data_IF_372407089977
#
_entry.id   IF_372407089977
#
_cell.length_a   1.000
_cell.length_b   1.000
_cell.length_c   1.000
_cell.angle_alpha   90.00
_cell.angle_beta   90.00
_cell.angle_gamma   90.00
#
_symmetry.space_group_name_H-M   'P 1'
#
loop_
_entity.id
_entity.type
_entity.pdbx_description
1 polymer ?
#
# COMPACT_ATOMS: atom_id res chain seq x y z
N UNK A 1 20.42 2.74 -12.37
CA UNK A 1 21.49 3.16 -13.01
C UNK A 1 21.19 4.29 -14.43
N UNK A 2 20.24 4.40 -14.77
CA UNK A 2 19.74 5.59 -15.70
C UNK A 2 19.31 6.78 -15.03
N UNK A 3 18.74 7.04 -14.01
CA UNK A 3 18.67 8.06 -12.79
C UNK A 3 19.81 8.13 -11.71
N UNK A 4 20.45 7.37 -11.71
CA UNK A 4 21.84 8.12 -11.03
C UNK A 4 22.54 8.57 -12.01
N UNK A 5 22.81 7.97 -13.21
CA UNK A 5 23.37 8.66 -14.35
C UNK A 5 22.98 10.75 -14.40
N UNK A 6 21.62 10.75 -14.77
CA UNK A 6 21.20 12.02 -14.65
C UNK A 6 21.09 12.93 -13.97
N UNK A 7 21.12 12.26 -12.31
CA UNK A 7 21.39 13.32 -10.85
C UNK A 7 22.80 13.53 -10.56
N UNK A 8 23.83 12.63 -11.43
CA UNK A 8 25.17 13.04 -11.12
C UNK A 8 25.78 13.87 -12.54
N UNK A 9 24.93 13.83 -13.57
CA UNK A 9 24.71 15.12 -13.96
C UNK A 9 24.92 16.44 -13.74
N UNK A 10 23.93 16.42 -12.80
CA UNK A 10 23.35 17.69 -12.30
C UNK A 10 24.25 17.52 -10.85
N UNK A 11 25.38 17.27 -10.86
CA UNK A 11 26.06 17.23 -9.37
C UNK A 11 25.65 17.00 -8.00
N UNK A 12 24.90 15.93 -8.23
CA UNK A 12 23.98 15.87 -6.91
C UNK A 12 24.56 14.56 -6.71
N UNK A 13 25.53 13.55 -7.26
CA UNK A 13 26.43 12.25 -7.30
C UNK A 13 27.64 13.14 -7.46
N UNK A 14 28.79 12.99 -6.20
CA UNK A 14 30.16 13.22 -6.34
C UNK A 14 31.05 11.74 -6.29
N UNK A 15 31.30 11.79 -7.57
CA UNK A 15 31.96 9.97 -7.47
C UNK A 15 33.32 9.74 -6.96
N UNK A 16 33.39 10.92 -6.61
CA UNK A 16 35.19 10.86 -5.71
C UNK A 16 35.15 10.51 -4.68
N UNK A 17 33.84 10.64 -3.69
CA UNK A 17 33.24 10.33 -2.47
C UNK A 17 33.14 8.80 -2.10
N UNK A 18 33.01 7.83 -3.69
CA UNK A 18 33.27 6.85 -3.38
C UNK A 18 33.98 5.99 -4.04
N UNK A 19 35.10 6.61 -4.82
CA UNK A 19 36.31 6.48 -4.96
C UNK A 19 37.47 7.14 -5.83
N UNK A 20 38.75 7.00 -4.93
CA UNK A 20 39.46 8.43 -4.61
C UNK A 20 40.19 8.41 -6.20
N UNK A 21 39.84 9.95 -6.73
CA UNK A 21 40.12 9.98 -8.33
C UNK A 21 39.15 10.12 -9.47
N UNK A 22 38.44 9.27 -8.85
CA UNK A 22 37.09 8.92 -9.68
C UNK A 22 36.22 10.69 -10.47
N UNK A 23 35.97 11.08 -11.56
CA UNK A 23 35.79 12.39 -11.70
C UNK A 23 34.01 11.79 -12.65
N UNK A 24 33.96 10.69 -12.49
CA UNK A 24 32.37 10.08 -13.28
C UNK A 24 32.19 8.60 -13.18
N UNK A 25 30.76 8.74 -12.86
CA UNK A 25 30.24 7.49 -12.40
C UNK A 25 31.35 6.49 -13.04
N UNK A 26 31.61 6.11 -14.10
CA UNK A 26 32.40 5.34 -15.37
C UNK A 26 33.76 4.78 -14.77
N UNK A 27 34.25 6.15 -14.02
CA UNK A 27 35.44 5.50 -13.26
C UNK A 27 35.88 4.63 -12.09
N UNK A 28 34.65 4.81 -11.82
CA UNK A 28 33.86 3.78 -10.17
C UNK A 28 34.24 2.34 -10.83
N UNK A 29 35.23 1.56 -10.36
CA UNK A 29 35.75 0.71 -11.01
C UNK A 29 35.25 -0.61 -10.35
N UNK A 30 35.01 -1.70 -10.59
CA UNK A 30 34.44 -3.17 -9.95
C UNK A 30 35.50 -4.09 -9.15
N UNK A 31 34.74 -4.94 -8.66
CA UNK A 31 33.62 -4.53 -7.76
C UNK A 31 33.08 -3.40 -6.49
N UNK A 32 31.79 -3.18 -7.02
CA UNK A 32 31.40 -2.40 -6.18
C UNK A 32 31.44 -2.73 -4.62
N UNK A 33 31.88 -1.45 -3.80
CA UNK A 33 32.03 -1.09 -2.12
C UNK A 33 30.88 -1.20 -1.79
N UNK A 34 30.77 -1.49 -0.19
CA UNK A 34 29.68 -1.33 0.13
C UNK A 34 29.21 -0.08 -0.18
N UNK A 35 29.47 0.97 -0.15
CA UNK A 35 28.75 2.52 -0.08
C UNK A 35 28.70 2.45 -1.49
N UNK A 36 29.19 2.04 -2.31
CA UNK A 36 28.47 2.24 -4.09
C UNK A 36 27.02 1.28 -3.97
N UNK A 37 27.00 -0.07 -3.21
CA UNK A 37 25.96 -0.82 -3.39
C UNK A 37 25.15 -0.36 -2.55
N UNK A 38 25.02 0.64 -1.29
CA UNK A 38 24.35 1.21 -0.69
C UNK A 38 23.58 2.24 -1.58
N UNK A 39 24.60 3.18 -2.44
CA UNK A 39 23.84 3.61 -3.16
C UNK A 39 22.99 2.94 -4.01
N UNK A 40 23.35 2.09 -5.05
CA UNK A 40 22.51 1.82 -5.47
C UNK A 40 21.30 1.09 -5.03
N UNK A 41 21.54 0.19 -4.04
CA UNK A 41 20.13 0.03 -3.41
C UNK A 41 19.19 1.09 -2.84
N UNK A 42 19.40 2.18 -2.58
CA UNK A 42 19.03 3.34 -2.03
C UNK A 42 17.94 3.89 -3.10
N UNK A 43 18.46 4.13 -4.29
CA UNK A 43 17.65 4.48 -5.39
C UNK A 43 16.94 3.21 -6.06
N UNK A 44 17.20 2.39 -6.20
CA UNK A 44 16.65 0.73 -6.21
C UNK A 44 14.92 1.41 -5.13
N UNK A 45 15.06 1.04 -4.35
CA UNK A 45 14.41 1.54 -3.20
C UNK A 45 13.16 2.47 -3.66
N UNK A 46 13.55 3.55 -3.87
CA UNK A 46 13.09 5.31 -4.60
C UNK A 46 12.14 4.62 -5.74
N UNK A 47 12.55 3.78 -6.58
CA UNK A 47 11.15 3.07 -7.58
C UNK A 47 10.17 2.59 -7.25
N UNK A 48 10.14 2.43 -5.46
CA UNK A 48 8.25 1.51 -5.47
C UNK A 48 7.92 2.77 -4.27
N UNK A 49 8.45 3.76 -4.31
CA UNK A 49 7.81 4.94 -3.37
C UNK A 49 6.62 5.12 -4.17
N UNK A 50 5.61 5.75 -3.54
CA UNK A 50 4.07 5.76 -3.89
C UNK A 50 4.30 6.95 -5.09
N UNK A 51 4.87 7.79 -4.77
CA UNK A 51 5.09 8.74 -5.91
C UNK A 51 5.35 8.47 -6.95
N UNK A 52 6.86 7.85 -7.53
CA UNK A 52 7.61 7.27 -8.59
C UNK A 52 6.70 6.32 -9.19
N UNK A 53 5.91 5.39 -8.26
CA UNK A 53 4.99 4.60 -8.68
C UNK A 53 4.29 5.15 -9.50
N UNK A 54 3.88 5.83 -8.76
CA UNK A 54 2.22 6.58 -9.75
C UNK A 54 2.20 7.66 -10.61
N UNK A 55 3.42 8.44 -10.65
CA UNK A 55 3.79 8.39 -12.32
C UNK A 55 4.06 7.14 -13.04
N UNK A 56 4.96 6.18 -12.62
CA UNK A 56 5.02 4.85 -13.79
C UNK A 56 3.88 4.50 -14.12
N UNK A 57 2.79 4.20 -13.37
CA UNK A 57 1.62 3.97 -13.66
C UNK A 57 1.07 4.68 -14.53
N UNK A 58 0.87 5.90 -14.84
CA UNK A 58 0.24 6.82 -15.54
C UNK A 58 0.57 6.89 -16.45
N UNK A 59 2.22 6.74 -16.77
CA UNK A 59 2.63 6.91 -18.04
C UNK A 59 2.45 5.29 -19.12
N UNK A 60 2.30 4.58 -18.25
CA UNK A 60 1.61 3.06 -18.65
C UNK A 60 0.66 2.90 -18.94
N UNK A 61 -0.46 2.92 -18.12
CA UNK A 61 -1.53 2.88 -18.54
C UNK A 61 -2.41 3.64 -18.83
N UNK A 62 -2.53 5.03 -18.22
CA UNK A 62 -3.32 6.18 -18.65
C UNK A 62 -2.76 7.27 -19.90
N UNK A 63 -1.16 7.05 -20.53
CA UNK A 63 -1.00 7.98 -21.53
C UNK A 63 -0.82 7.08 -22.70
N UNK A 64 -1.18 7.89 -23.76
CA UNK A 64 -0.98 6.90 -25.23
C UNK A 64 0.22 7.35 -25.36
N UNK A 65 0.45 5.87 -26.40
CA UNK A 65 2.01 6.43 -26.75
C UNK A 65 2.61 7.47 -27.66
N UNK A 66 1.75 8.09 -28.10
CA UNK A 66 1.85 9.56 -28.69
C UNK A 66 2.12 11.04 -27.82
N UNK A 67 1.10 10.48 -26.31
CA UNK A 67 1.65 11.86 -25.47
C UNK A 67 3.03 11.34 -25.03
N UNK A 68 3.69 9.83 -24.73
CA UNK A 68 4.61 9.82 -24.34
C UNK A 68 5.90 10.04 -25.37
N UNK A 69 6.15 10.09 -26.90
CA UNK A 69 6.90 10.19 -27.71
C UNK A 69 7.04 11.81 -27.37
N UNK A 70 5.51 12.14 -27.79
CA UNK A 70 5.54 13.94 -27.36
C UNK A 70 6.22 14.67 -26.21
N UNK A 71 6.14 13.95 -25.22
CA UNK A 71 6.71 14.43 -23.50
C UNK A 71 8.35 14.00 -23.66
N UNK A 72 8.84 13.47 -24.33
CA UNK A 72 10.02 12.90 -24.29
C UNK A 72 10.38 13.83 -25.35
N UNK A 73 10.12 13.78 -26.48
CA UNK A 73 10.60 15.10 -27.65
C UNK A 73 10.43 16.67 -27.06
N UNK A 74 9.51 16.93 -26.39
CA UNK A 74 10.02 18.51 -25.56
C UNK A 74 10.98 18.50 -24.66
N UNK A 75 11.24 17.51 -23.79
CA UNK A 75 12.50 17.79 -23.18
C UNK A 75 13.32 17.65 -23.43
N UNK A 76 13.68 16.63 -24.33
CA UNK A 76 15.06 16.65 -25.15
C UNK A 76 15.19 17.87 -26.12
N UNK A 77 14.24 18.57 -26.34
CA UNK A 77 14.39 19.92 -26.93
C UNK A 77 15.02 21.05 -26.40
N UNK A 78 14.72 21.03 -24.65
CA UNK A 78 14.82 21.34 -24.35
C UNK A 78 16.18 21.82 -23.73
N UNK A 79 17.39 20.64 -24.22
CA UNK A 79 18.34 19.97 -23.55
C UNK A 79 18.51 19.49 -22.53
N UNK A 80 17.15 18.92 -21.76
CA UNK A 80 17.17 18.10 -20.41
C UNK A 80 17.49 16.59 -20.87
N UNK A 81 18.70 16.31 -19.86
CA UNK A 81 18.93 15.02 -20.07
C UNK A 81 17.52 14.00 -19.14
N UNK A 82 17.17 13.04 -20.14
CA UNK A 82 15.30 12.73 -19.44
C UNK A 82 15.69 11.06 -19.57
N UNK A 83 15.05 10.67 -18.13
CA UNK A 83 15.12 9.17 -17.84
C UNK A 83 13.79 8.60 -18.69
N UNK A 84 14.60 7.76 -19.84
CA UNK A 84 13.69 7.09 -21.21
C UNK A 84 13.37 5.29 -20.18
N UNK A 85 12.26 5.27 -19.85
CA UNK A 85 11.87 3.59 -20.10
C UNK A 85 10.91 3.12 -20.90
N UNK A 86 11.41 1.98 -21.06
CA UNK A 86 10.17 1.32 -22.09
C UNK A 86 10.20 -0.21 -21.78
N UNK A 87 9.36 -0.86 -22.04
CA UNK A 87 9.25 -2.22 -21.86
C UNK A 87 8.55 -2.97 -22.71
N UNK A 88 9.64 -4.62 -23.15
CA UNK A 88 9.22 -5.63 -23.82
C UNK A 88 8.26 -6.01 -24.35
N UNK A 89 7.63 -6.51 -25.51
CA UNK A 89 6.19 -7.41 -26.04
C UNK A 89 6.38 -8.29 -25.07
N UNK A 90 7.69 -9.18 -24.79
CA UNK A 90 7.48 -10.48 -24.34
C UNK A 90 7.44 -10.38 -22.64
N UNK A 91 7.83 -8.92 -21.95
CA UNK A 91 7.84 -8.92 -20.41
C UNK A 91 9.28 -8.15 -20.32
N UNK A 92 8.93 -7.89 -19.22
CA UNK A 92 10.35 -6.95 -18.48
C UNK A 92 11.18 -5.57 -19.00
N UNK A 93 11.37 -4.76 -19.01
CA UNK A 93 11.54 -3.49 -18.79
C UNK A 93 12.99 -3.14 -18.88
N UNK A 94 13.44 -1.87 -19.53
CA UNK A 94 14.71 -1.47 -19.27
C UNK A 94 14.93 -0.28 -19.03
N UNK A 95 15.62 0.61 -18.50
CA UNK A 95 15.80 2.11 -18.48
C UNK A 95 17.08 2.88 -18.90
N UNK A 96 17.05 4.12 -19.64
CA UNK A 96 18.32 4.62 -20.60
C UNK A 96 17.93 6.21 -20.37
N UNK A 97 19.06 6.82 -20.39
CA UNK A 97 19.20 8.44 -20.51
C UNK A 97 18.83 8.66 -21.89
N UNK A 98 17.68 9.43 -22.26
CA UNK A 98 18.04 10.20 -23.92
C UNK A 98 18.70 11.20 -23.34
N UNK A 99 18.86 12.06 -24.50
CA UNK A 99 20.14 13.33 -24.13
C UNK A 99 20.16 14.32 -25.53
N UNK A 100 19.87 13.61 -26.65
CA UNK A 100 19.48 14.72 -27.68
C UNK A 100 18.72 14.08 -29.08
N UNK A 101 18.59 15.02 -29.53
CA UNK A 101 17.21 14.45 -30.79
C UNK A 101 17.91 15.24 -32.05
N UNK A 102 17.42 14.42 -33.22
CA UNK A 102 18.01 14.60 -34.49
C UNK A 102 16.92 14.67 -35.16
N UNK A 103 16.10 15.09 -36.04
CA UNK A 103 15.39 15.06 -37.20
C UNK A 103 15.86 14.91 -38.77
N UNK A 104 15.54 13.88 -39.26
CA UNK A 104 16.38 13.39 -40.39
C UNK A 104 15.67 12.39 -41.04
N UNK A 105 15.87 11.42 -41.40
CA UNK A 105 15.51 10.40 -42.51
C UNK A 105 16.34 8.92 -42.31
N UNK A 106 15.29 8.67 -41.64
CA UNK A 106 16.45 7.08 -41.08
C UNK A 106 15.51 5.89 -41.53
N UNK A 107 16.20 5.00 -41.59
CA UNK A 107 15.89 3.47 -41.97
C UNK A 107 16.30 2.60 -40.91
N UNK A 108 15.68 1.68 -40.40
CA UNK A 108 15.63 0.83 -39.27
C UNK A 108 14.86 -0.59 -39.84
N UNK A 109 15.78 -1.72 -39.99
CA UNK A 109 15.18 -3.05 -40.36
C UNK A 109 13.86 -2.76 -41.14
N UNK A 110 14.11 -2.34 -42.89
CA UNK A 110 13.33 -1.18 -43.92
C UNK A 110 11.89 -0.69 -43.45
N UNK A 111 11.68 -0.11 -42.39
CA UNK A 111 10.81 0.67 -41.98
C UNK A 111 11.61 2.33 -41.93
N UNK A 112 10.91 3.50 -42.15
CA UNK A 112 11.14 4.59 -42.07
C UNK A 112 11.18 5.63 -40.73
N UNK A 113 11.73 5.83 -40.50
CA UNK A 113 12.10 7.16 -39.28
C UNK A 113 12.26 8.28 -39.38
N UNK A 114 11.66 9.86 -38.76
CA UNK A 114 11.79 10.73 -39.03
C UNK A 114 12.72 11.92 -37.97
N UNK A 115 13.01 10.93 -36.59
CA UNK A 115 13.60 11.54 -35.74
C UNK A 115 14.38 10.21 -35.65
N UNK A 116 15.66 10.89 -34.50
CA UNK A 116 16.41 9.82 -33.86
C UNK A 116 16.51 10.44 -32.58
N UNK A 117 16.29 9.58 -31.36
CA UNK A 117 16.72 10.35 -30.02
C UNK A 117 17.96 9.57 -29.63
N UNK A 118 19.17 10.44 -29.32
CA UNK A 118 20.56 9.60 -28.92
C UNK A 118 20.24 9.41 -27.65
N UNK A 119 20.67 8.29 -27.22
CA UNK A 119 20.93 7.81 -25.49
C UNK A 119 22.01 7.28 -25.60
N UNK A 120 22.38 7.18 -24.09
CA UNK A 120 23.16 7.07 -23.20
C UNK A 120 22.23 5.71 -22.01
N UNK A 121 23.73 4.55 -22.44
CA UNK A 121 22.72 3.70 -21.95
C UNK A 121 24.52 2.76 -21.04
N UNK A 122 24.12 2.21 -19.47
CA UNK A 122 24.70 1.99 -18.95
C UNK A 122 25.29 0.62 -19.21
N UNK A 123 24.72 -0.49 -20.17
CA UNK A 123 25.11 -1.42 -20.92
C UNK A 123 26.17 -1.35 -21.63
N UNK A 124 26.39 0.05 -23.04
CA UNK A 124 27.02 -0.13 -23.39
C UNK A 124 28.26 1.26 -23.38
N UNK A 125 29.32 0.76 -23.58
CA UNK A 125 31.01 1.44 -22.99
C UNK A 125 31.08 2.49 -24.11
N UNK A 126 30.98 2.30 -25.16
CA UNK A 126 31.23 3.01 -26.69
C UNK A 126 29.75 3.99 -27.16
N UNK A 127 29.49 4.79 -27.51
CA UNK A 127 28.70 5.25 -28.38
C UNK A 127 28.18 4.71 -29.81
N UNK A 128 26.76 3.80 -29.65
CA UNK A 128 26.14 3.11 -31.04
C UNK A 128 25.46 3.67 -31.50
N UNK A 129 24.83 4.22 -32.59
CA UNK A 129 23.88 4.25 -33.18
C UNK A 129 22.86 3.44 -32.82
N UNK A 130 22.92 1.61 -32.89
CA UNK A 130 22.25 1.00 -32.53
C UNK A 130 21.58 0.66 -31.15
N UNK A 131 22.27 1.91 -30.28
CA UNK A 131 21.80 2.25 -28.88
C UNK A 131 20.18 3.26 -29.00
N UNK A 132 20.45 4.14 -29.87
CA UNK A 132 19.65 5.36 -30.54
C UNK A 132 18.31 4.36 -30.68
N UNK A 133 17.14 5.63 -30.14
CA UNK A 133 15.81 5.51 -30.53
C UNK A 133 15.23 6.16 -31.69
N UNK A 134 14.81 5.39 -32.36
CA UNK A 134 14.33 5.95 -34.00
C UNK A 134 12.44 6.04 -33.72
N UNK A 135 11.89 7.30 -34.19
CA UNK A 135 10.65 7.33 -33.85
C UNK A 135 9.90 7.40 -35.78
N UNK A 136 8.71 7.55 -35.87
CA UNK A 136 8.15 7.96 -37.09
C UNK A 136 7.15 8.30 -36.32
N UNK A 137 6.90 9.86 -36.39
CA UNK A 137 6.03 10.65 -35.64
C UNK A 137 4.54 10.83 -36.16
N UNK A 138 4.94 10.27 -37.62
CA UNK A 138 3.46 10.12 -38.08
C UNK A 138 2.33 9.10 -37.66
N UNK A 139 3.12 7.68 -37.30
CA UNK A 139 2.51 6.84 -36.97
C UNK A 139 2.76 6.47 -35.22
N UNK A 140 3.26 6.94 -34.56
CA UNK A 140 3.59 6.26 -33.27
C UNK A 140 4.71 5.46 -32.93
N UNK A 141 5.22 4.82 -34.26
CA UNK A 141 6.31 3.87 -33.91
C UNK A 141 7.82 3.77 -34.21
N UNK A 142 7.82 3.12 -32.82
CA UNK A 142 9.71 3.39 -32.49
C UNK A 142 10.39 2.18 -32.48
N UNK A 143 11.76 2.02 -32.58
CA UNK A 143 12.53 0.94 -32.54
C UNK A 143 13.69 1.42 -31.78
N UNK A 144 14.05 0.27 -30.87
CA UNK A 144 15.68 0.37 -30.42
C UNK A 144 16.29 -0.54 -31.01
N UNK A 145 17.56 -0.74 -31.82
CA UNK A 145 17.63 -1.82 -32.64
C UNK A 145 18.36 -2.97 -31.69
N UNK A 146 19.38 -2.02 -30.63
CA UNK A 146 20.12 -3.03 -29.89
C UNK A 146 19.48 -4.02 -28.76
N UNK A 147 18.71 -3.60 -28.68
CA UNK A 147 17.38 -4.38 -27.85
C UNK A 147 16.49 -5.53 -28.42
N UNK A 148 16.23 -4.92 -29.58
CA UNK A 148 15.10 -5.04 -30.55
C UNK A 148 13.95 -5.00 -30.42
N UNK A 149 13.60 -3.75 -29.48
CA UNK A 149 12.64 -3.34 -28.54
C UNK A 149 11.91 -2.44 -29.81
N UNK A 150 11.25 -2.90 -30.06
CA UNK A 150 9.94 -2.91 -31.49
C UNK A 150 8.60 -2.64 -31.34
N UNK A 151 8.06 -1.16 -31.66
CA UNK A 151 6.29 -1.29 -31.29
C UNK A 151 5.90 -2.30 -32.14
N UNK A 152 6.38 -2.87 -33.02
CA UNK A 152 5.49 -3.86 -33.72
C UNK A 152 5.54 -5.55 -32.87
N UNK A 153 6.64 -4.87 -32.31
CA UNK A 153 6.71 -6.47 -31.31
C UNK A 153 5.74 -6.36 -30.23
N UNK A 154 5.61 -5.43 -29.94
CA UNK A 154 4.44 -5.01 -28.65
C UNK A 154 5.12 -4.34 -27.38
N UNK A 155 6.29 -4.14 -27.84
CA UNK A 155 6.94 -2.67 -26.65
C UNK A 155 6.48 -1.03 -26.66
N UNK A 156 6.69 -1.06 -25.80
CA UNK A 156 5.94 0.28 -25.62
C UNK A 156 6.35 1.04 -24.25
N UNK A 157 6.51 2.37 -24.36
CA UNK A 157 6.99 3.26 -23.47
C UNK A 157 6.80 3.39 -22.26
N UNK A 158 6.97 3.60 -21.83
CA UNK A 158 6.80 3.74 -19.75
C UNK A 158 7.48 5.63 -19.78
N UNK A 159 7.70 5.34 -18.16
CA UNK A 159 8.20 6.80 -17.29
C UNK A 159 9.30 7.37 -18.00
N UNK A 160 8.49 8.74 -19.08
CA UNK A 160 9.45 9.32 -19.76
C UNK A 160 10.04 10.81 -18.50
N UNK A 161 10.78 11.42 -18.22
CA UNK A 161 10.98 12.41 -17.15
C UNK A 161 12.12 13.14 -17.19
N UNK A 162 12.30 14.22 -17.38
CA UNK A 162 13.85 15.04 -16.91
C UNK A 162 13.44 15.90 -15.48
N UNK A 163 12.66 15.36 -14.71
CA UNK A 163 11.71 16.09 -13.45
C UNK A 163 12.77 15.40 -12.10
N UNK A 164 13.66 16.10 -11.65
CA UNK A 164 14.66 15.56 -11.01
C UNK A 164 14.14 15.52 -9.52
N UNK A 165 12.85 16.26 -9.53
CA UNK A 165 11.91 15.96 -7.67
C UNK A 165 11.71 14.64 -7.93
N UNK A 166 10.91 13.77 -8.91
CA UNK A 166 10.65 12.58 -9.27
C UNK A 166 11.85 11.77 -8.95
N UNK A 167 12.57 12.33 -9.99
CA UNK A 167 14.00 11.06 -10.11
C UNK A 167 14.90 10.49 -8.64
N UNK A 168 14.83 12.25 -7.77
CA UNK A 168 15.10 11.81 -6.87
C UNK A 168 14.14 12.52 -5.46
N UNK A 169 12.68 11.98 -5.82
CA UNK A 169 11.98 11.90 -4.64
C UNK A 169 12.57 11.07 -3.01
N UNK A 170 12.47 11.32 -1.98
CA UNK A 170 13.06 11.23 -0.98
C UNK A 170 14.71 10.49 -1.15
N UNK A 171 15.61 11.71 -2.35
CA UNK A 171 16.82 10.96 -2.68
C UNK A 171 17.86 10.99 -1.34
N UNK A 172 18.52 10.35 -1.51
CA UNK A 172 19.96 10.53 -0.54
C UNK A 172 20.65 11.40 -0.16
N UNK A 173 20.61 12.50 -1.72
CA UNK A 173 21.23 13.93 -1.93
C UNK A 173 20.65 14.61 -2.67
N UNK A 174 19.94 15.86 -1.46
CA UNK A 174 19.30 17.03 -2.02
C UNK A 174 17.91 16.71 -2.36
N UNK A 175 17.05 15.50 -1.85
CA UNK A 175 16.31 14.78 -1.93
C UNK A 175 14.63 16.19 -1.92
N UNK A 176 13.70 15.55 -2.57
CA UNK A 176 12.59 15.95 -2.78
C UNK A 176 11.47 15.42 -2.36
N UNK A 177 10.97 16.27 -0.87
CA UNK A 177 9.49 15.68 -0.56
C UNK A 177 8.44 16.09 -1.04
N UNK A 178 8.31 16.98 -2.00
CA UNK A 178 7.06 17.64 -2.47
C UNK A 178 6.44 16.49 -3.44
N UNK A 179 5.31 16.25 -2.72
CA UNK A 179 4.50 15.50 -3.68
C UNK A 179 3.68 16.44 -4.80
N UNK A 180 3.81 15.76 -5.67
CA UNK A 180 3.43 16.41 -7.00
C UNK A 180 2.33 15.39 -7.88
N UNK A 181 2.06 14.38 -7.72
CA UNK A 181 1.03 13.55 -7.96
C UNK A 181 -0.49 14.57 -7.88
N UNK A 182 -0.85 14.71 -9.61
CA UNK A 182 -1.93 15.57 -9.63
C UNK A 182 -3.28 14.49 -9.55
N UNK A 183 -3.43 13.50 -9.88
CA UNK A 183 -4.32 12.14 -9.98
C UNK A 183 -3.87 11.41 -9.36
N UNK A 184 -4.03 10.63 -8.18
CA UNK A 184 -3.68 9.27 -7.37
C UNK A 184 -4.43 7.69 -8.36
N UNK A 185 -3.59 7.07 -8.59
CA UNK A 185 -4.45 5.71 -9.56
C UNK A 185 -4.67 5.20 -8.53
N UNK A 186 -5.97 5.13 -8.12
CA UNK A 186 -6.48 3.42 -6.96
C UNK A 186 -6.00 1.89 -7.58
N UNK A 187 -5.57 1.07 -6.76
CA UNK A 187 -4.58 -0.27 -7.16
C UNK A 187 -5.47 -1.34 -6.26
N UNK A 188 -6.21 -1.93 -7.27
CA UNK A 188 -6.47 -3.09 -6.55
C UNK A 188 -5.77 -3.83 -6.34
N UNK A 189 -5.27 -5.02 -5.79
CA UNK A 189 -4.47 -6.25 -5.69
C UNK A 189 -5.27 -7.56 -5.30
N UNK A 190 -5.38 -8.53 -5.82
CA UNK A 190 -6.23 -9.74 -5.06
C UNK A 190 -5.28 -10.58 -5.04
N UNK A 191 -5.18 -11.97 -4.69
CA UNK A 191 -4.95 -13.56 -4.87
C UNK A 191 -5.72 -13.85 -5.90
N UNK A 192 -5.07 -14.80 -6.68
CA UNK A 192 -5.46 -15.77 -7.72
C UNK A 192 -6.87 -16.05 -7.70
N UNK A 193 -7.90 -15.10 -8.92
CA UNK A 193 -9.15 -15.35 -8.77
C UNK A 193 -9.44 -16.68 -9.76
N UNK A 194 -10.18 -18.20 -9.57
CA UNK A 194 -10.59 -18.84 -10.44
C UNK A 194 -11.45 -18.66 -11.11
N UNK A 195 -12.71 -17.94 -10.30
CA UNK A 195 -13.96 -17.92 -11.03
C UNK A 195 -13.92 -16.67 -12.04
N UNK A 196 -14.72 -16.90 -13.16
CA UNK A 196 -14.53 -15.46 -14.40
C UNK A 196 -15.49 -14.30 -13.29
N UNK A 197 -15.10 -13.31 -13.62
CA UNK A 197 -15.32 -12.15 -12.95
C UNK A 197 -15.46 -10.87 -13.56
N UNK A 198 -16.51 -9.28 -13.34
CA UNK A 198 -16.63 -8.82 -13.67
C UNK A 198 -16.34 -7.50 -12.82
N UNK A 199 -15.10 -6.56 -12.97
CA UNK A 199 -14.99 -5.28 -12.88
C UNK A 199 -15.13 -3.89 -13.13
N UNK A 200 -15.76 -2.85 -12.49
CA UNK A 200 -16.35 -1.98 -13.04
C UNK A 200 -16.37 -0.75 -11.68
N UNK A 201 -15.99 0.41 -12.37
CA UNK A 201 -15.63 1.87 -12.11
C UNK A 201 -17.56 2.19 -11.55
N UNK A 202 -17.41 2.69 -10.32
CA UNK A 202 -19.20 3.18 -9.64
C UNK A 202 -19.01 4.77 -8.83
N UNK A 203 -19.82 4.92 -8.84
CA UNK A 203 -20.40 6.18 -8.30
C UNK A 203 -20.99 6.08 -6.82
N UNK A 204 -20.01 6.30 -5.68
CA UNK A 204 -20.77 6.06 -4.15
C UNK A 204 -21.56 7.04 -4.08
N UNK A 205 -22.88 6.92 -3.33
CA UNK A 205 -23.51 7.91 -2.80
C UNK A 205 -23.32 7.79 -0.91
N UNK A 206 -23.80 8.96 -1.06
CA UNK A 206 -24.08 9.07 0.31
C UNK A 206 -24.56 7.77 1.63
N UNK A 207 -25.56 7.73 0.61
CA UNK A 207 -26.30 6.46 1.55
C UNK A 207 -25.88 5.28 1.23
N UNK A 208 -24.50 4.97 0.90
CA UNK A 208 -24.32 3.68 0.79
C UNK A 208 -24.75 3.00 -0.57
N UNK A 209 -25.53 3.67 -1.66
CA UNK A 209 -26.30 2.96 -2.97
C UNK A 209 -25.00 3.83 -4.09
N UNK A 210 -25.04 2.75 -4.92
CA UNK A 210 -24.14 3.18 -5.67
C UNK A 210 -24.67 3.24 -7.23
N UNK A 211 -23.83 3.72 -8.42
CA UNK A 211 -24.65 3.81 -9.68
C UNK A 211 -23.21 3.00 -10.34
N UNK A 212 -23.51 2.20 -11.15
CA UNK A 212 -22.51 2.04 -12.47
C UNK A 212 -22.00 2.75 -13.63
N UNK A 213 -20.57 3.19 -13.00
CA UNK A 213 -20.32 4.12 -14.27
C UNK A 213 -20.16 3.77 -15.70
N UNK A 214 -20.89 4.03 -16.58
CA UNK A 214 -21.19 3.48 -18.06
C UNK A 214 -19.76 3.89 -18.70
N UNK A 215 -19.14 4.65 -18.12
CA UNK A 215 -17.97 5.38 -18.88
C UNK A 215 -16.88 4.01 -19.91
N UNK A 216 -16.08 4.29 -20.75
CA UNK A 216 -15.26 3.27 -21.21
C UNK A 216 -15.04 2.77 -20.77
N UNK A 217 -14.80 1.56 -20.78
CA UNK A 217 -13.89 0.02 -20.21
C UNK A 217 -12.66 -0.03 -20.49
N UNK A 218 -12.28 0.99 -20.68
CA UNK A 218 -10.64 1.56 -21.07
C UNK A 218 -9.80 2.06 -19.87
N UNK A 219 -10.72 2.48 -18.83
CA UNK A 219 -10.54 2.95 -17.66
C UNK A 219 -9.77 2.07 -16.82
N UNK A 220 -10.11 0.62 -16.50
CA UNK A 220 -9.36 0.31 -15.47
C UNK A 220 -8.31 -0.88 -16.79
N UNK A 221 -7.38 -1.01 -15.87
CA UNK A 221 -6.14 -1.93 -16.70
C UNK A 221 -5.35 -2.72 -15.78
N UNK A 222 -5.87 -3.83 -16.27
CA UNK A 222 -5.37 -5.07 -15.72
C UNK A 222 -3.45 -5.13 -15.74
N UNK A 223 -3.25 -5.43 -14.86
CA UNK A 223 -1.31 -5.82 -15.07
C UNK A 223 -0.75 -6.15 -14.02
N UNK A 224 0.75 -6.91 -14.52
CA UNK A 224 1.60 -7.91 -13.51
C UNK A 224 2.31 -6.86 -12.72
N UNK A 225 2.72 -7.46 -11.88
CA UNK A 225 3.64 -6.03 -10.85
C UNK A 225 4.79 -5.75 -11.20
N UNK A 226 5.28 -4.48 -11.85
CA UNK A 226 6.49 -3.52 -12.03
C UNK A 226 7.64 -4.22 -11.83
N UNK A 227 7.77 -5.08 -10.77
CA UNK A 227 9.15 -4.98 -10.36
C UNK A 227 9.14 -6.35 -10.29
N UNK A 228 8.33 -7.14 -10.09
CA UNK A 228 8.53 -8.70 -10.00
C UNK A 228 8.62 -9.84 -11.07
N UNK A 229 9.40 -10.40 -11.18
CA UNK A 229 10.09 -11.33 -12.17
C UNK A 229 9.62 -12.41 -11.68
N UNK A 230 9.07 -12.47 -11.08
CA UNK A 230 8.21 -14.22 -10.11
C UNK A 230 6.71 -14.31 -10.81
N UNK A 231 6.37 -14.96 -10.93
CA UNK A 231 5.08 -15.81 -11.70
C UNK A 231 4.48 -15.87 -10.11
N UNK A 232 4.12 -14.79 -9.50
CA UNK A 232 3.13 -14.79 -8.33
C UNK A 232 1.80 -14.26 -9.02
N UNK A 233 0.89 -15.04 -8.73
CA UNK A 233 -0.89 -15.54 -9.28
C UNK A 233 -1.87 -14.69 -9.12
N UNK A 234 -1.13 -13.17 -8.68
CA UNK A 234 -2.08 -12.32 -7.94
C UNK A 234 -2.17 -11.15 -9.16
N UNK A 235 -3.96 -10.95 -9.07
CA UNK A 235 -4.12 -10.09 -10.02
C UNK A 235 -4.29 -8.68 -9.43
N UNK A 236 -3.30 -7.79 -10.82
CA UNK A 236 -3.88 -6.36 -10.15
C UNK A 236 -4.55 -5.27 -11.02
N UNK A 237 -4.96 -4.27 -10.70
CA UNK A 237 -5.99 -3.16 -11.78
C UNK A 237 -5.70 -2.31 -11.07
N UNK A 238 -5.17 -1.48 -12.06
CA UNK A 238 -5.29 0.06 -12.17
C UNK A 238 -6.40 1.05 -12.20
N UNK A 239 -6.92 1.87 -11.66
CA UNK A 239 -8.30 2.29 -11.48
C UNK A 239 -7.64 3.75 -10.98
N UNK A 240 -8.01 4.33 -12.94
CA UNK A 240 -7.94 5.91 -12.40
C UNK A 240 -8.86 6.72 -12.30
N UNK A 241 -8.59 8.40 -11.90
CA UNK A 241 -10.39 8.73 -11.36
C UNK A 241 -10.35 8.23 -9.97
N UNK A 242 -9.39 9.43 -9.14
CA UNK A 242 -9.35 9.05 -7.55
C UNK A 242 -10.47 9.28 -6.93
N UNK A 243 -11.56 9.82 -7.25
CA UNK A 243 -13.27 9.95 -7.05
C UNK A 243 -14.04 8.46 -7.10
N UNK A 244 -13.54 7.62 -7.31
CA UNK A 244 -14.14 6.37 -7.98
C UNK A 244 -14.21 5.10 -7.40
N UNK A 245 -15.00 5.08 -6.72
CA UNK A 245 -15.27 3.67 -6.36
C UNK A 245 -15.39 2.33 -7.44
N UNK A 246 -14.80 0.86 -6.79
CA UNK A 246 -15.06 -0.46 -8.20
C UNK A 246 -16.10 -1.46 -7.47
N UNK A 247 -16.20 -1.97 -7.95
CA UNK A 247 -17.53 -3.27 -7.89
C UNK A 247 -16.75 -4.27 -8.52
N UNK A 248 -16.09 -5.43 -8.15
CA UNK A 248 -15.45 -6.90 -8.54
C UNK A 248 -17.55 -7.72 -8.20
N UNK A 249 -17.46 -8.45 -9.32
CA UNK A 249 -18.81 -9.78 -9.15
C UNK A 249 -18.13 -11.04 -9.66
N UNK A 250 -18.02 -11.57 -8.74
CA UNK A 250 -17.55 -13.05 -9.54
C UNK A 250 -18.73 -13.76 -9.76
N UNK A 251 -18.48 -14.71 -11.02
CA UNK A 251 -19.72 -15.27 -11.39
C UNK A 251 -20.21 -17.30 -10.50
N UNK A 252 -19.54 -17.01 -9.77
CA UNK A 252 -19.50 -18.20 -8.08
C UNK A 252 -19.09 -17.56 -7.12
N UNK A 253 -19.37 -17.72 -5.97
CA UNK A 253 -18.66 -17.83 -4.43
C UNK A 253 -17.36 -18.67 -4.67
N UNK A 254 -16.40 -17.71 -4.35
CA UNK A 254 -15.01 -18.41 -3.99
C UNK A 254 -14.55 -17.77 -2.59
N UNK A 255 -13.46 -17.97 -1.91
CA UNK A 255 -12.69 -17.30 -1.10
C UNK A 255 -11.80 -16.33 -2.01
N UNK A 256 -11.99 -15.20 -1.25
CA UNK A 256 -10.67 -14.31 -1.84
C UNK A 256 -10.03 -13.49 -0.81
N UNK A 257 -9.35 -12.78 -1.39
CA UNK A 257 -8.51 -11.97 -0.30
C UNK A 257 -7.77 -10.15 -0.90
N UNK A 258 -8.76 -9.37 -1.05
CA UNK A 258 -8.55 -8.58 -1.74
C UNK A 258 -8.24 -7.44 -0.90
N UNK A 259 -7.14 -6.81 -1.85
CA UNK A 259 -6.65 -4.95 -0.69
C UNK A 259 -7.41 -3.98 -2.35
N UNK A 260 -7.60 -2.93 -1.50
CA UNK A 260 -7.87 -1.35 -2.48
C UNK A 260 -6.74 -0.45 -2.09
N UNK A 261 -5.78 -0.16 -2.60
CA UNK A 261 -4.73 1.08 -2.07
C UNK A 261 -5.51 2.33 -2.59
N UNK A 262 -5.82 3.37 -2.06
CA UNK A 262 -6.15 4.53 -2.12
C UNK A 262 -4.79 5.79 -2.20
N UNK A 263 -4.81 6.54 -1.94
CA UNK A 263 -3.93 7.75 -1.92
C UNK A 263 -3.71 7.58 -0.33
N UNK A 264 -4.86 7.48 0.75
CA UNK A 264 -4.76 7.38 2.58
C UNK A 264 -5.26 6.89 2.96
N UNK A 265 -5.33 5.74 1.87
CA UNK A 265 -6.31 4.18 2.81
C UNK A 265 -5.99 3.28 2.01
N UNK A 266 -5.34 2.22 2.73
CA UNK A 266 -5.78 0.91 2.06
C UNK A 266 -6.50 0.04 3.26
N UNK A 267 -7.68 -0.30 2.37
CA UNK A 267 -8.50 -1.14 2.43
C UNK A 267 -8.82 -2.59 2.52
N UNK A 268 -8.64 -3.66 3.13
CA UNK A 268 -8.21 -4.86 2.05
C UNK A 268 -9.40 -5.68 2.88
N UNK A 269 -9.85 -6.94 2.06
CA UNK A 269 -10.86 -7.99 3.12
C UNK A 269 -10.63 -9.19 2.57
N UNK A 270 -11.08 -10.22 3.67
CA UNK A 270 -10.75 -11.65 3.58
C UNK A 270 -12.05 -12.02 3.77
N UNK A 271 -12.64 -12.95 2.82
CA UNK A 271 -13.87 -13.43 3.20
C UNK A 271 -13.94 -14.90 2.34
N UNK A 272 -14.74 -15.38 2.78
CA UNK A 272 -14.93 -17.26 2.68
C UNK A 272 -16.21 -16.97 1.67
N UNK A 273 -16.38 -17.71 0.37
CA UNK A 273 -17.29 -18.41 -0.42
C UNK A 273 -17.62 -16.45 -0.61
N UNK A 274 -17.35 -15.49 -1.31
CA UNK A 274 -17.79 -14.21 -1.50
C UNK A 274 -17.87 -14.39 -3.14
N UNK A 275 -19.02 -13.68 -3.53
CA UNK A 275 -19.38 -13.83 -4.72
C UNK A 275 -19.30 -12.00 -5.28
N UNK A 276 -19.10 -10.92 -4.40
CA UNK A 276 -19.12 -9.43 -4.45
C UNK A 276 -18.14 -8.76 -3.58
N UNK A 277 -17.43 -7.52 -4.06
CA UNK A 277 -16.75 -6.54 -3.53
C UNK A 277 -17.07 -5.56 -3.86
N UNK A 278 -16.77 -4.14 -3.56
CA UNK A 278 -16.96 -3.07 -3.58
C UNK A 278 -15.93 -2.11 -2.62
N UNK A 279 -14.94 -1.53 -3.40
CA UNK A 279 -14.22 -0.65 -2.80
C UNK A 279 -14.76 1.13 -3.22
N UNK A 280 -14.40 1.65 -2.48
CA UNK A 280 -15.31 2.98 -2.63
C UNK A 280 -14.03 4.14 -1.92
N UNK A 281 -13.41 4.79 -2.27
CA UNK A 281 -12.06 6.31 -1.65
C UNK A 281 -12.79 7.06 -0.25
N UNK A 282 -13.97 7.17 0.18
CA UNK A 282 -14.64 7.38 0.89
C UNK A 282 -14.58 5.99 2.49
N UNK A 283 -13.50 5.66 2.31
CA UNK A 283 -13.72 5.03 3.28
C UNK A 283 -14.41 3.54 3.64
N UNK A 284 -14.92 3.21 2.09
CA UNK A 284 -15.92 2.24 2.52
C UNK A 284 -15.50 1.28 1.42
N UNK A 285 -16.33 -0.11 2.14
CA UNK A 285 -16.45 -1.33 1.76
C UNK A 285 -17.42 -2.55 1.77
N UNK A 286 -17.95 -2.44 1.05
CA UNK A 286 -18.99 -4.35 1.17
C UNK A 286 -18.35 -5.02 0.33
N UNK A 287 -18.83 -6.07 1.07
CA UNK A 287 -18.56 -7.86 0.36
C UNK A 287 -19.49 -8.54 0.97
N UNK A 288 -20.14 -9.37 -0.03
CA UNK A 288 -21.13 -10.13 0.20
C UNK A 288 -20.90 -11.37 -0.59
N UNK A 289 -21.55 -12.75 -0.15
CA UNK A 289 -21.17 -14.46 -0.37
C UNK A 289 -22.42 -14.81 0.23
N UNK A 290 -21.78 -16.20 0.76
CA UNK A 290 -22.50 -17.14 2.00
C UNK A 290 -22.62 -16.70 2.89
N UNK A 291 -22.97 -17.44 3.84
CA UNK A 291 -22.60 -16.55 5.60
C UNK A 291 -21.58 -17.70 5.64
N UNK A 292 -20.44 -16.91 5.88
CA UNK A 292 -18.77 -17.22 6.48
C UNK A 292 -18.04 -16.63 6.72
N UNK A 293 -17.13 -16.69 6.63
CA UNK A 293 -15.82 -15.70 8.13
C UNK A 293 -15.86 -14.51 7.15
N UNK A 294 -15.53 -13.92 7.76
CA UNK A 294 -14.63 -12.52 6.65
C UNK A 294 -14.13 -11.60 7.87
N UNK A 295 -13.05 -10.95 7.18
CA UNK A 295 -11.96 -9.98 7.72
C UNK A 295 -12.10 -8.98 7.04
N UNK A 296 -12.24 -7.66 7.50
CA UNK A 296 -12.35 -6.54 6.70
C UNK A 296 -11.49 -5.87 7.53
N UNK A 297 -10.28 -4.85 7.24
CA UNK A 297 -9.37 -4.12 7.42
C UNK A 297 -9.20 -2.49 7.05
N UNK A 298 -9.03 -1.58 7.83
CA UNK A 298 -9.12 -0.14 6.82
C UNK A 298 -7.64 -0.16 7.87
N UNK A 299 -6.63 0.43 6.90
CA UNK A 299 -5.17 1.11 7.49
C UNK A 299 -5.38 2.80 6.89
N UNK A 300 -4.84 3.90 7.56
CA UNK A 300 -5.46 5.15 7.22
C UNK A 300 -4.35 5.11 7.53
N UNK A 301 -3.65 6.67 6.52
CA UNK A 301 -2.36 7.69 6.77
C UNK A 301 -2.29 8.40 7.60
N UNK A 302 -1.74 8.90 8.49
CA UNK A 302 -1.27 10.05 9.38
C UNK A 302 -2.44 11.20 9.32
N UNK A 303 -3.04 11.06 10.22
CA UNK A 303 -3.70 12.71 10.05
C UNK A 303 -5.09 12.39 8.83
N UNK A 304 -5.36 10.95 8.56
CA UNK A 304 -6.65 10.58 7.71
C UNK A 304 -7.52 9.61 8.89
N UNK A 305 -7.28 8.95 9.35
CA UNK A 305 -7.80 8.44 10.41
C UNK A 305 -8.96 9.38 11.53
N UNK A 306 -10.06 8.73 11.34
CA UNK A 306 -11.12 9.39 12.27
C UNK A 306 -10.54 9.03 13.82
N UNK A 307 -10.26 8.76 13.91
CA UNK A 307 -9.34 8.08 15.56
C UNK A 307 -7.82 7.91 14.95
N UNK A 308 -7.25 7.97 16.57
CA UNK A 308 -6.07 8.06 16.62
C UNK A 308 -5.45 6.49 16.42
N UNK A 309 -6.43 5.79 16.01
CA UNK A 309 -5.92 4.07 15.23
C UNK A 309 -5.54 4.36 13.72
N UNK A 310 -4.81 4.11 13.35
CA UNK A 310 -4.53 4.09 12.12
C UNK A 310 -5.08 2.66 11.35
N UNK A 311 -4.94 1.58 12.14
CA UNK A 311 -5.29 0.21 11.42
C UNK A 311 -6.49 -0.12 12.74
N UNK A 312 -8.37 -0.57 11.82
CA UNK A 312 -8.72 -1.62 12.64
C UNK A 312 -9.40 -2.03 11.80
N UNK A 313 -8.91 -3.49 12.37
CA UNK A 313 -9.43 -4.63 11.55
C UNK A 313 -11.03 -5.22 12.09
N UNK A 314 -12.05 -5.88 11.45
CA UNK A 314 -13.12 -6.24 12.01
C UNK A 314 -12.86 -7.58 11.07
N UNK A 315 -13.58 -9.09 12.23
CA UNK A 315 -13.71 -10.20 11.87
C UNK A 315 -15.08 -10.82 12.49
N UNK A 316 -15.69 -11.79 11.76
CA UNK A 316 -16.78 -12.21 12.21
C UNK A 316 -17.44 -13.26 11.09
N UNK A 317 -18.54 -13.81 11.07
CA UNK A 317 -19.29 -14.43 10.28
C UNK A 317 -20.08 -13.61 9.71
N UNK A 318 -20.93 -13.80 8.54
CA UNK A 318 -22.40 -12.72 8.19
C UNK A 318 -22.37 -13.36 6.03
N UNK A 319 -23.20 -12.90 5.77
CA UNK A 319 -23.52 -12.89 4.11
C UNK A 319 -23.54 -11.69 3.70
N UNK A 320 -23.57 -10.48 4.18
CA UNK A 320 -23.40 -9.39 3.76
C UNK A 320 -22.64 -8.62 4.74
N UNK A 321 -21.35 -7.96 4.66
CA UNK A 321 -20.64 -6.99 5.10
C UNK A 321 -20.43 -5.86 4.88
N UNK A 322 -20.33 -4.58 5.59
CA UNK A 322 -20.01 -3.13 5.07
C UNK A 322 -19.62 -2.05 6.26
N UNK A 323 -18.35 -1.96 5.91
CA UNK A 323 -17.26 -1.22 6.78
C UNK A 323 -17.53 0.44 6.24
N UNK A 324 -17.81 1.14 7.05
CA UNK A 324 -17.98 2.74 6.18
C UNK A 324 -17.36 3.73 7.55
N UNK A 325 -16.32 4.48 6.72
CA UNK A 325 -15.44 5.48 7.87
C UNK A 325 -16.41 6.56 7.95
N UNK A 326 -16.55 7.25 8.75
CA UNK A 326 -16.87 8.22 9.43
C UNK A 326 -15.70 9.44 10.25
N UNK A 327 -16.96 10.30 10.41
CA UNK A 327 -15.85 11.56 10.99
C UNK A 327 -15.32 11.71 12.42
N UNK A 328 -16.32 10.53 13.16
CA UNK A 328 -15.72 10.41 14.79
C UNK A 328 -15.82 8.80 14.67
N UNK A 329 -15.44 7.73 13.90
CA UNK A 329 -15.33 6.74 13.53
C UNK A 329 -15.88 5.56 12.81
N UNK A 330 -16.44 4.10 12.73
CA UNK A 330 -16.82 3.52 11.49
C UNK A 330 -18.02 2.83 11.85
N UNK A 331 -18.97 2.87 10.79
CA UNK A 331 -20.30 2.39 10.48
C UNK A 331 -19.97 0.93 10.36
N UNK A 332 -20.55 -0.18 11.32
CA UNK A 332 -20.38 -1.53 10.52
C UNK A 332 -21.80 -1.87 10.33
N UNK A 333 -22.03 -2.78 9.01
CA UNK A 333 -22.88 -2.83 9.08
C UNK A 333 -22.92 -4.32 8.64
N UNK A 334 -23.93 -5.68 9.33
CA UNK A 334 -24.00 -7.09 9.15
C UNK A 334 -25.23 -7.36 9.30
N UNK A 335 -25.34 -8.72 8.84
CA UNK A 335 -26.90 -9.52 8.48
C UNK A 335 -26.57 -9.95 9.79
N UNK A 336 -25.64 -10.34 10.72
CA UNK A 336 -25.54 -11.02 11.49
C UNK A 336 -23.94 -11.03 12.76
N UNK A 337 -24.40 -10.38 13.43
CA UNK A 337 -23.18 -9.56 14.99
C UNK A 337 -23.51 -10.71 15.89
N UNK A 338 -22.74 -12.11 15.30
CA UNK A 338 -22.70 -13.12 16.51
C UNK A 338 -20.97 -13.15 16.74
N UNK A 339 -20.33 -12.89 17.62
CA UNK A 339 -19.11 -12.85 17.76
C UNK A 339 -17.76 -12.12 17.18
N UNK A 340 -18.64 -10.82 16.70
CA UNK A 340 -17.56 -9.85 16.18
C UNK A 340 -16.52 -9.61 17.04
N UNK A 341 -15.53 -9.33 16.28
CA UNK A 341 -14.28 -9.00 17.09
C UNK A 341 -13.91 -7.78 16.33
N UNK A 342 -13.37 -6.95 17.13
CA UNK A 342 -13.00 -5.49 16.35
C UNK A 342 -11.69 -5.29 17.59
N UNK A 343 -10.60 -5.08 16.14
CA UNK A 343 -9.11 -4.78 16.68
C UNK A 343 -8.59 -3.21 16.26
N UNK A 344 -8.25 -2.72 16.83
CA UNK A 344 -7.46 -1.58 16.31
C UNK A 344 -5.76 -1.14 16.90
N UNK A 345 -5.08 -0.39 15.80
CA UNK A 345 -3.74 0.14 16.56
C UNK A 345 -3.52 1.09 15.79
N UNK A 346 -2.80 1.35 17.04
CA UNK A 346 -1.90 3.08 17.20
C UNK A 346 -0.53 2.90 17.78
N UNK A 347 0.10 4.19 17.70
CA UNK A 347 1.36 3.88 18.02
C UNK A 347 1.80 3.36 19.30
N UNK A 348 0.99 3.47 19.70
CA UNK A 348 1.06 3.50 21.70
C UNK A 348 -0.16 2.22 22.34
N UNK A 349 -0.78 1.79 21.41
CA UNK A 349 -2.25 1.23 22.22
C UNK A 349 -2.44 0.33 21.13
N UNK A 350 -3.36 -1.76 21.33
CA UNK A 350 -3.72 -2.01 20.62
C UNK A 350 -4.93 -2.54 20.90
N UNK A 351 -6.22 -2.00 21.32
CA UNK A 351 -7.48 -2.60 21.64
C UNK A 351 -8.16 -3.37 21.25
N UNK A 352 -8.82 -4.70 21.69
CA UNK A 352 -9.70 -5.23 21.18
C UNK A 352 -10.52 -5.48 22.14
N UNK A 353 -12.10 -5.34 20.72
CA UNK A 353 -13.19 -5.73 21.84
C UNK A 353 -13.85 -6.78 21.19
N UNK A 354 -14.60 -7.78 21.47
CA UNK A 354 -15.74 -8.77 21.24
C UNK A 354 -16.86 -8.28 21.79
N UNK A 355 -17.80 -8.79 20.87
CA UNK A 355 -19.51 -8.64 21.03
C UNK A 355 -20.68 -8.82 19.80
N UNK A 356 -21.72 -9.03 20.87
CA UNK A 356 -22.92 -9.75 20.04
C UNK A 356 -23.91 -8.72 20.07
N UNK A 357 -24.44 -8.57 19.08
CA UNK A 357 -26.40 -8.07 19.55
C UNK A 357 -26.80 -8.19 18.25
N UNK A 358 -27.85 -8.14 18.17
CA UNK A 358 -29.19 -8.30 17.56
C UNK A 358 -29.85 -7.41 16.25
N UNK A 359 -29.03 -5.90 16.50
CA UNK A 359 -29.03 -4.96 15.54
C UNK A 359 -28.12 -5.24 14.54
N UNK A 360 -28.86 -4.66 12.96
CA UNK A 360 -27.55 -4.74 11.86
C UNK A 360 -26.44 -3.42 11.55
N UNK A 361 -26.83 -2.48 12.23
CA UNK A 361 -25.56 -1.53 12.43
C UNK A 361 -25.13 -1.30 13.55
N UNK A 362 -23.88 -1.32 13.53
CA UNK A 362 -23.11 -0.29 14.97
C UNK A 362 -22.09 0.34 15.10
N UNK A 363 -22.24 1.52 15.38
CA UNK A 363 -20.76 2.93 15.17
C UNK A 363 -19.62 2.15 16.57
N UNK A 364 -18.63 1.66 15.92
CA UNK A 364 -17.36 1.85 16.65
C UNK A 364 -16.45 3.04 16.48
N UNK A 365 -16.01 3.30 17.62
CA UNK A 365 -15.77 4.44 17.92
C UNK A 365 -14.69 4.45 19.28
N UNK A 366 -13.91 5.68 19.50
CA UNK A 366 -12.83 5.91 20.24
C UNK A 366 -12.90 6.43 21.21
N UNK A 367 -13.18 6.33 22.46
CA UNK A 367 -13.02 6.90 23.90
C UNK A 367 -12.05 7.19 24.00
N UNK A 368 -10.89 7.06 24.04
CA UNK A 368 -9.68 7.25 23.91
C UNK A 368 -8.30 6.28 22.92
N UNK A 369 -7.18 6.90 22.86
CA UNK A 369 -6.61 5.72 22.02
C UNK A 369 -6.33 4.36 22.83
N UNK A 370 -6.71 4.05 23.56
CA UNK A 370 -6.74 2.46 24.34
C UNK A 370 -8.01 1.95 24.68
N UNK A 371 -9.42 2.46 24.14
CA UNK A 371 -10.45 2.28 24.46
C UNK A 371 -11.52 2.05 23.42
N UNK A 372 -11.63 1.26 23.05
CA UNK A 372 -12.79 0.83 21.60
C UNK A 372 -14.27 0.88 22.04
N UNK A 373 -15.05 2.14 22.23
CA UNK A 373 -16.76 1.88 22.15
C UNK A 373 -17.35 1.51 21.44
N UNK A 374 -18.63 0.42 21.45
CA UNK A 374 -19.61 -0.04 20.67
C UNK A 374 -20.93 0.69 20.90
N UNK A 375 -21.54 1.52 19.69
CA UNK A 375 -22.93 2.01 20.11
C UNK A 375 -23.68 1.60 18.97
N UNK A 376 -25.44 1.33 19.12
CA UNK A 376 -26.33 1.23 17.87
C UNK A 376 -27.73 2.31 18.23
N UNK A 377 -27.65 2.60 17.06
CA UNK A 377 -29.03 3.54 17.00
C UNK A 377 -30.22 2.57 17.13
N UNK A 378 -31.04 3.20 18.25
CA UNK A 378 -32.03 2.58 18.92
C UNK A 378 -33.66 2.88 18.51
N UNK A 379 -33.32 3.90 17.59
CA UNK A 379 -34.69 5.17 17.80
C UNK A 379 -34.83 5.24 15.91
N UNK A 380 -33.58 4.47 15.17
CA UNK A 380 -33.82 4.47 13.82
C UNK A 380 -33.34 6.34 12.94
N UNK A 381 -32.92 6.84 14.20
CA UNK A 381 -32.88 8.68 13.74
C UNK A 381 -31.59 8.71 13.16
N UNK A 382 -30.42 7.65 12.91
CA UNK A 382 -29.25 7.93 12.43
C UNK A 382 -28.26 8.19 13.26
N UNK A 383 -28.44 8.64 14.30
CA UNK A 383 -27.88 8.58 15.51
C UNK A 383 -27.15 7.21 16.14
N UNK A 384 -26.60 7.33 16.88
CA UNK A 384 -25.95 5.90 18.03
C UNK A 384 -25.47 6.20 19.42
N UNK A 385 -26.30 6.37 20.19
CA UNK A 385 -26.29 7.07 21.02
C UNK A 385 -26.44 5.84 22.12
N UNK A 386 -26.58 4.73 21.81
CA UNK A 386 -27.11 3.38 22.73
C UNK A 386 -25.57 2.64 22.88
N UNK A 387 -24.76 3.01 23.91
CA UNK A 387 -23.21 1.88 23.96
C UNK A 387 -23.91 0.92 24.62
N UNK A 388 -23.66 -0.42 23.91
CA UNK A 388 -23.76 -1.38 24.15
C UNK A 388 -22.00 -2.33 24.58
N UNK A 389 -21.68 -1.97 24.51
CA UNK A 389 -19.79 -2.39 24.72
C UNK A 389 -18.49 -1.25 24.93
N UNK A 390 -18.15 -1.06 25.97
CA UNK A 390 -16.72 -1.17 25.68
C UNK A 390 -15.31 -2.05 26.52
N UNK A 391 -14.14 -1.74 25.36
CA UNK A 391 -13.00 -2.70 25.97
C UNK A 391 -11.76 -1.60 25.79
N UNK A 392 -11.23 -1.86 26.67
CA UNK A 392 -9.83 -1.35 27.14
C UNK A 392 -8.84 -1.83 26.35
N UNK A 393 -7.56 -1.59 25.90
CA UNK A 393 -6.54 -2.32 25.48
C UNK A 393 -5.76 -2.81 26.96
N UNK A 394 -5.40 -4.50 26.39
CA UNK A 394 -4.67 -4.97 27.65
C UNK A 394 -3.44 -4.64 28.01
N UNK A 395 -3.15 -3.64 29.02
CA UNK A 395 -1.92 -3.36 29.88
C UNK A 395 -1.05 -4.68 30.31
N UNK A 396 -0.63 -5.61 30.19
CA UNK A 396 0.15 -6.51 30.55
C UNK A 396 0.97 -6.27 31.73
N UNK A 397 0.79 -7.23 32.62
CA UNK A 397 1.94 -7.08 34.10
C UNK A 397 1.28 -5.55 34.96
N UNK A 398 -0.12 -4.80 34.23
CA UNK A 398 -0.30 -3.55 35.47
C UNK A 398 -1.55 -3.98 35.79
N UNK A 399 -2.19 -5.27 36.75
CA UNK A 399 -3.05 -5.78 36.99
C UNK A 399 -3.59 -4.93 38.46
N UNK A 400 -2.80 -3.85 38.93
CA UNK A 400 -3.93 -2.99 39.90
C UNK A 400 -4.34 -1.39 38.86
N UNK A 401 -3.68 -1.52 37.96
CA UNK A 401 -4.70 -0.34 36.61
C UNK A 401 -4.05 0.93 37.23
N UNK A 402 -2.97 0.98 37.87
CA UNK A 402 -2.19 2.25 38.03
C UNK A 402 -1.40 3.10 36.89
N UNK A 403 -1.05 2.56 36.01
CA UNK A 403 -0.24 2.52 34.51
C UNK A 403 0.86 2.37 34.67
N UNK A 404 1.49 1.42 35.85
CA UNK A 404 3.26 1.11 36.13
C UNK A 404 2.97 -0.41 36.27
N UNK A 405 4.10 -1.18 35.29
CA UNK A 405 4.20 -2.50 35.89
C UNK A 405 5.44 -2.97 36.71
N UNK A 406 5.19 -3.49 38.13
CA UNK A 406 5.73 -3.21 39.27
C UNK A 406 5.75 -4.10 40.56
N UNK A 407 6.01 -4.31 41.31
CA UNK A 407 5.92 -5.27 42.12
C UNK A 407 4.38 -5.30 42.69
N UNK A 408 4.02 -4.12 42.71
CA UNK A 408 2.90 -4.18 43.22
C UNK A 408 1.64 -4.63 42.83
N UNK A 409 1.72 -4.81 41.52
CA UNK A 409 0.68 -5.59 40.36
C UNK A 409 0.95 -6.92 41.08
N UNK A 410 2.44 -7.71 41.03
CA UNK A 410 2.38 -9.06 41.77
C UNK A 410 1.82 -8.84 42.90
N UNK A 411 1.47 -7.43 44.08
CA UNK A 411 1.05 -8.36 45.07
C UNK A 411 -0.80 -8.20 45.08
N UNK A 412 -0.96 -7.10 43.99
CA UNK A 412 -2.40 -6.99 43.41
C UNK A 412 -2.88 -8.40 43.69
N UNK A 413 -2.51 -9.55 42.67
CA UNK A 413 -2.45 -11.11 41.82
C UNK A 413 -2.70 -11.73 43.22
N UNK A 414 -1.45 -11.70 43.86
CA UNK A 414 -1.74 -12.50 44.90
C UNK A 414 -2.54 -12.14 46.06
N UNK A 415 -2.94 -10.88 46.32
CA UNK A 415 -4.24 -11.03 47.13
C UNK A 415 -5.45 -10.66 46.90
N UNK A 416 -5.68 -11.37 45.54
CA UNK A 416 -6.79 -11.86 45.09
C UNK A 416 -6.89 -13.25 45.75
N UNK A 417 -5.95 -13.87 44.90
CA UNK A 417 -5.92 -15.43 44.42
C UNK A 417 -5.83 -15.85 45.94
N UNK A 418 -5.54 -15.07 47.22
CA UNK A 418 -5.75 -15.28 48.47
C UNK A 418 -7.19 -14.85 49.27
N UNK A 419 -7.59 -14.09 49.07
CA UNK A 419 -8.61 -13.25 49.03
C UNK A 419 -9.57 -12.86 48.19
N UNK A 420 -10.38 -13.54 47.50
CA UNK A 420 -10.56 -12.66 45.94
C UNK A 420 -12.36 -11.54 46.38
N UNK A 421 -12.89 -12.06 47.49
CA UNK A 421 -13.79 -10.66 48.44
C UNK A 421 -13.54 -9.64 48.78
N UNK A 422 -12.20 -9.92 49.37
CA UNK A 422 -11.65 -8.07 50.22
C UNK A 422 -10.83 -7.84 48.89
N UNK A 423 -10.19 -8.36 47.98
CA UNK A 423 -8.79 -7.72 47.56
C UNK A 423 -9.52 -8.42 46.09
N UNK A 424 -10.96 -7.87 45.60
CA UNK A 424 -10.72 -8.26 44.09
C UNK A 424 -10.08 -6.87 42.82
N UNK A 425 -10.08 -7.88 41.77
CA UNK A 425 -9.55 -7.48 40.75
C UNK A 425 -10.68 -6.87 39.86
N UNK A 426 -10.36 -5.94 39.30
CA UNK A 426 -11.52 -5.87 38.09
C UNK A 426 -11.16 -6.45 36.74
N UNK A 427 -12.38 -6.57 35.79
CA UNK A 427 -11.98 -7.18 34.96
C UNK A 427 -11.04 -6.91 34.15
N UNK A 428 -10.54 -5.57 33.86
CA UNK A 428 -9.71 -5.27 32.97
C UNK A 428 -8.39 -5.91 33.76
N UNK A 429 -8.51 -5.58 35.18
CA UNK A 429 -7.33 -6.03 36.18
C UNK A 429 -6.89 -7.20 36.19
N UNK A 430 -7.88 -8.08 35.58
CA UNK A 430 -7.73 -9.59 35.36
C UNK A 430 -7.30 -9.72 34.08
N UNK A 431 -7.06 -9.19 32.98
CA UNK A 431 -7.20 -9.24 31.64
C UNK A 431 -5.46 -8.56 31.75
N UNK A 432 -5.10 -7.66 32.49
CA UNK A 432 -3.64 -7.24 33.00
C UNK A 432 -2.65 -8.03 33.65
N UNK A 433 -3.24 -8.82 34.70
CA UNK A 433 -2.54 -9.92 35.21
C UNK A 433 -2.49 -10.87 34.79
N UNK A 434 -2.82 -11.58 33.69
CA UNK A 434 -2.56 -12.44 33.02
C UNK A 434 -1.25 -12.47 31.94
N UNK A 435 -0.40 -12.57 32.31
CA UNK A 435 1.20 -12.27 31.68
C UNK A 435 2.06 -13.93 31.47
N UNK A 436 1.59 -15.04 32.10
CA UNK A 436 2.44 -16.31 32.07
C UNK A 436 2.60 -17.41 30.99
N UNK A 437 1.60 -16.56 30.11
CA UNK A 437 1.25 -17.46 28.93
C UNK A 437 0.12 -18.73 28.98
N UNK A 438 -0.71 -18.78 30.37
CA UNK A 438 -1.34 -19.56 30.25
C UNK A 438 -2.90 -18.82 31.04
N UNK A 439 -3.48 -18.69 30.05
CA UNK A 439 -5.07 -18.71 30.45
C UNK A 439 -5.67 -18.61 32.01
N UNK A 440 -5.81 -17.47 32.73
CA UNK A 440 -6.29 -17.07 34.20
C UNK A 440 -5.49 -16.79 34.99
N UNK A 441 -5.92 -15.89 35.42
CA UNK A 441 -4.60 -15.21 36.91
C UNK A 441 -4.41 -16.33 37.81
N UNK A 442 -3.10 -16.50 38.37
CA UNK A 442 -2.47 -17.61 38.99
C UNK A 442 -0.98 -16.97 39.74
N UNK A 443 -0.72 -17.71 40.92
CA UNK A 443 0.60 -16.88 41.20
C UNK A 443 1.76 -17.13 40.28
N UNK A 444 2.01 -17.41 38.85
CA UNK A 444 2.75 -17.72 37.86
C UNK A 444 2.89 -15.97 37.54
N UNK A 445 1.69 -15.60 37.56
CA UNK A 445 1.77 -14.34 36.39
C UNK A 445 2.38 -13.03 37.34
N UNK A 446 1.94 -14.00 38.48
CA UNK A 446 2.79 -12.21 39.92
C UNK A 446 4.03 -12.82 40.17
N UNK A 447 4.58 -14.08 39.75
CA UNK A 447 6.28 -14.25 39.27
C UNK A 447 6.76 -13.62 38.02
N UNK A 448 6.17 -13.87 37.31
CA UNK A 448 6.19 -13.28 35.77
C UNK A 448 6.30 -11.88 35.90
N UNK A 449 5.56 -11.45 36.77
CA UNK A 449 5.49 -9.53 36.63
C UNK A 449 7.02 -9.09 37.64
N UNK A 450 7.24 -10.37 38.73
CA UNK A 450 7.95 -9.63 39.42
C UNK A 450 9.96 -9.67 38.72
N UNK A 451 10.11 -11.27 37.63
CA UNK A 451 11.17 -11.50 37.36
C UNK A 451 11.04 -9.76 35.74
N UNK A 452 9.97 -9.55 35.03
CA UNK A 452 9.89 -8.40 34.44
C UNK A 452 10.63 -7.08 35.35
N UNK A 453 9.94 -6.53 36.42
CA UNK A 453 10.64 -6.03 37.51
C UNK A 453 11.83 -5.47 37.61
N UNK A 454 12.36 -6.85 37.82
CA UNK A 454 13.78 -7.53 37.77
C UNK A 454 14.38 -7.19 36.71
N UNK A 455 13.85 -6.64 35.17
CA UNK A 455 14.39 -6.76 34.16
C UNK A 455 15.06 -8.39 33.79
N UNK A 456 14.68 -9.69 34.24
CA UNK A 456 15.08 -10.74 34.26
C UNK A 456 14.14 -11.31 32.62
N UNK A 457 13.00 -10.63 32.81
CA UNK A 457 12.01 -10.82 31.09
C UNK A 457 12.09 -9.65 30.71
N UNK A 458 12.07 -9.32 29.45
CA UNK A 458 11.94 -8.22 28.80
C UNK A 458 10.78 -7.39 27.91
N UNK A 459 10.07 -8.78 28.37
CA UNK A 459 8.59 -8.65 27.60
C UNK A 459 7.47 -9.22 28.26
N UNK A 460 5.92 -8.42 28.50
CA UNK A 460 5.02 -9.41 28.41
C UNK A 460 3.68 -9.45 27.89
N UNK A 461 2.70 -10.54 27.18
CA UNK A 461 2.76 -11.85 27.69
C UNK A 461 3.89 -12.55 27.42
N UNK A 462 4.43 -13.44 28.96
CA UNK A 462 5.12 -14.30 28.11
C UNK A 462 4.99 -15.33 27.25
N UNK A 463 5.47 -15.59 25.96
CA UNK A 463 4.92 -16.59 25.03
C UNK A 463 5.57 -18.20 25.43
N UNK A 464 4.83 -18.44 25.37
CA UNK A 464 5.13 -20.49 25.91
C UNK A 464 5.57 -20.91 24.42
N UNK A 465 6.91 -21.44 24.06
CA UNK A 465 7.07 -22.20 22.74
C UNK A 465 6.57 -23.52 23.37
#
# INVERSE_FOLDING_TARGET
MATTSIISCYGMIEPEKYQEGANFLHDIQGPPTNDVKSLINYYYALQVTDEVYQYTANALYYMTEKQKIQKLLNQLEDNSPTLLTYFFGEGGGHAIVAYGVEYGSFVKNKKSYNVKVITYDNNAVDFSDNYCMYINTSNNSWVIPAYSADTATGSTLGLTTDDLSIMNYHGYFGGNNEKSIQEYISILSSKAIASDFSLRKINMNSNGSYTINAGSEDDIKMFSSFMDDSVQSDIKFAIGDSSKGCMMNLDKTEDIDMSMRYEHDLISVNFENADKVIFDPSGYIEASGENSSYTVDMVSNDGYAPTDWYDLSVSGTGKNVNLKKTKDGYILHSDNFKNITVSAESDNANPKCSFSTDYNDVFIYETDENTIGIAVDTDDNGTYETKIQTSEAVKYGDANEDGKVSISDAVAILQYLANAEKFPLSEQGKLNADVDGVAGVTGKDAAVIQMYDAGVVSALPITTN
#
